data_IF_115738576359
#
_entry.id   IF_115738576359
#
_cell.length_a   1.000
_cell.length_b   1.000
_cell.length_c   1.000
_cell.angle_alpha   90.00
_cell.angle_beta   90.00
_cell.angle_gamma   90.00
#
_symmetry.space_group_name_H-M   'P 1'
#
loop_
_entity.id
_entity.type
_entity.pdbx_description
1 polymer ?
#
# COMPACT_ATOMS: atom_id res chain seq x y z
N UNK A 1 3.96 -16.02 4.75
CA UNK A 1 3.51 -16.75 3.18
C UNK A 1 4.64 -17.31 2.58
N UNK A 2 4.11 -17.87 1.52
CA UNK A 2 4.64 -18.99 0.19
C UNK A 2 5.72 -18.49 -0.52
N UNK A 3 5.81 -17.07 -0.93
CA UNK A 3 6.49 -16.10 -1.21
C UNK A 3 6.12 -15.97 -2.55
N UNK A 4 5.02 -15.66 -3.33
CA UNK A 4 4.37 -15.32 -4.42
C UNK A 4 3.45 -14.14 -3.94
N UNK A 5 3.65 -12.74 -5.00
CA UNK A 5 3.09 -11.94 -5.07
C UNK A 5 1.97 -11.54 -5.86
N UNK A 6 0.92 -10.75 -5.40
CA UNK A 6 -0.14 -10.62 -5.96
C UNK A 6 -0.44 -9.10 -5.25
N UNK A 7 -0.58 -7.95 -6.42
CA UNK A 7 -0.38 -6.33 -5.87
C UNK A 7 -1.53 -6.08 -4.44
N UNK A 8 -2.77 -6.50 -4.71
CA UNK A 8 -3.59 -6.35 -3.56
C UNK A 8 -3.23 -7.03 -2.06
N UNK A 9 -2.38 -8.43 -2.34
CA UNK A 9 -2.21 -8.99 -1.46
C UNK A 9 -0.58 -8.63 -1.17
N UNK A 10 0.59 -7.73 -1.53
CA UNK A 10 1.30 -7.45 -1.26
C UNK A 10 1.06 -6.08 -0.76
N UNK A 11 0.21 -5.13 -1.06
CA UNK A 11 -0.34 -4.40 -0.02
C UNK A 11 -0.74 -4.92 1.05
N UNK A 12 -1.21 -5.94 1.00
CA UNK A 12 -1.91 -6.35 2.63
C UNK A 12 -1.29 -8.03 3.30
N UNK A 13 -1.14 -8.53 2.10
CA UNK A 13 -0.21 -9.69 2.47
C UNK A 13 0.00 -10.29 1.28
N UNK A 14 1.06 -10.04 0.67
CA UNK A 14 1.47 -10.50 -0.73
C UNK A 14 1.31 -12.02 -1.03
N UNK A 15 1.61 -13.04 -2.07
CA UNK A 15 1.64 -14.19 -2.78
C UNK A 15 2.27 -13.89 -3.77
N UNK A 16 3.86 -14.68 -4.12
CA UNK A 16 4.68 -14.34 -5.27
C UNK A 16 3.97 -15.13 -6.68
N UNK A 17 3.70 -16.51 -6.48
CA UNK A 17 2.70 -17.37 -7.84
C UNK A 17 1.70 -16.50 -7.99
N UNK A 18 0.77 -15.86 -7.47
CA UNK A 18 -0.64 -15.20 -7.79
C UNK A 18 0.23 -14.29 -8.60
N UNK A 19 1.13 -13.02 -8.76
CA UNK A 19 1.24 -12.16 -9.55
C UNK A 19 1.96 -13.01 -10.68
N UNK A 20 2.73 -13.91 -10.69
CA UNK A 20 2.89 -14.95 -11.64
C UNK A 20 2.23 -15.45 -12.51
N UNK A 21 1.06 -15.89 -11.91
CA UNK A 21 -0.19 -16.23 -12.79
C UNK A 21 -0.82 -15.62 -13.33
N UNK A 22 -1.16 -14.45 -12.79
CA UNK A 22 -2.00 -13.37 -13.26
C UNK A 22 -1.64 -12.03 -13.87
N UNK A 23 -0.32 -12.09 -13.97
CA UNK A 23 0.03 -10.62 -14.36
C UNK A 23 0.16 -9.69 -13.53
N UNK A 24 0.11 -8.64 -13.86
CA UNK A 24 -0.22 -7.49 -12.90
C UNK A 24 -1.05 -7.23 -13.02
N UNK A 25 -1.76 -6.64 -11.48
CA UNK A 25 -3.06 -6.20 -11.57
C UNK A 25 -3.59 -5.08 -11.97
N UNK A 26 -4.75 -4.76 -12.93
CA UNK A 26 -4.93 -3.03 -12.59
C UNK A 26 -4.40 -2.08 -12.08
N UNK A 27 -4.66 -3.08 -10.79
CA UNK A 27 -4.09 -1.64 -9.93
C UNK A 27 -2.86 -0.77 -10.04
N UNK A 28 -1.64 -1.93 -10.52
CA UNK A 28 -0.36 -1.98 -10.45
C UNK A 28 0.02 -1.02 -11.90
N UNK A 29 -1.07 -0.91 -12.73
CA UNK A 29 -1.06 -0.19 -13.73
C UNK A 29 -1.23 1.17 -13.38
N UNK A 30 -2.42 1.14 -12.54
CA UNK A 30 -2.92 2.49 -11.84
C UNK A 30 -1.58 3.13 -11.26
N UNK A 31 -1.22 2.53 -10.65
CA UNK A 31 0.71 3.07 -9.74
C UNK A 31 1.25 3.23 -10.92
N UNK A 32 1.77 2.61 -11.97
CA UNK A 32 2.48 3.26 -12.78
C UNK A 32 2.42 4.32 -13.21
N UNK A 33 0.87 4.78 -13.47
CA UNK A 33 0.54 5.77 -14.21
C UNK A 33 0.42 6.70 -13.22
N UNK A 34 0.27 6.95 -12.13
CA UNK A 34 0.31 7.91 -10.69
C UNK A 34 1.86 8.13 -10.35
N UNK A 35 2.70 7.21 -10.63
CA UNK A 35 3.90 7.73 -10.14
C UNK A 35 4.67 8.34 -11.29
N UNK A 36 4.30 8.86 -12.41
CA UNK A 36 4.92 9.46 -13.97
C UNK A 36 4.04 10.62 -13.39
N UNK A 37 3.26 11.28 -12.70
CA UNK A 37 2.99 12.80 -12.27
C UNK A 37 4.18 12.79 -11.21
N UNK A 38 4.64 14.20 -10.97
CA UNK A 38 5.85 14.10 -9.81
C UNK A 38 5.00 15.15 -8.85
N UNK A 39 3.58 15.27 -8.95
CA UNK A 39 2.90 15.96 -7.84
C UNK A 39 2.62 15.05 -6.84
N UNK A 40 2.61 13.33 -7.47
CA UNK A 40 2.14 12.36 -6.68
C UNK A 40 3.31 11.96 -5.54
N UNK A 41 2.80 12.25 -4.37
CA UNK A 41 3.77 10.91 -3.92
C UNK A 41 3.11 9.59 -3.51
N UNK A 42 4.14 8.94 -3.71
CA UNK A 42 3.11 7.08 -3.82
C UNK A 42 3.90 6.14 -2.53
N UNK A 43 3.23 5.70 -1.60
CA UNK A 43 3.75 5.45 -0.30
C UNK A 43 3.41 4.14 -0.27
N UNK A 44 4.41 3.42 -0.10
CA UNK A 44 3.50 1.56 0.22
C UNK A 44 3.56 1.88 1.71
N UNK A 45 2.48 1.32 1.98
CA UNK A 45 2.08 1.06 3.90
C UNK A 45 2.09 -0.37 3.96
N UNK A 46 2.60 -1.08 4.57
CA UNK A 46 2.23 -2.25 4.57
C UNK A 46 2.61 -3.30 5.52
N UNK A 47 1.62 -4.55 5.91
CA UNK A 47 1.55 -5.28 7.79
C UNK A 47 2.92 -6.24 7.11
N UNK A 48 3.30 -6.48 6.35
CA UNK A 48 4.56 -7.40 5.97
C UNK A 48 5.82 -6.66 6.97
N UNK A 49 6.53 -7.42 6.86
CA UNK A 49 8.06 -7.62 6.78
C UNK A 49 8.91 -7.49 5.87
N UNK A 50 9.46 -6.22 5.00
CA UNK A 50 9.82 -6.62 3.43
C UNK A 50 11.26 -6.92 3.73
N UNK A 51 11.41 -7.93 2.94
CA UNK A 51 12.29 -8.71 2.41
C UNK A 51 12.93 -8.40 1.12
N UNK A 52 14.00 -8.70 0.84
CA UNK A 52 15.03 -8.18 -0.16
C UNK A 52 13.73 -8.89 -1.35
N UNK A 53 13.23 -9.89 -1.80
CA UNK A 53 12.44 -10.14 -2.66
C UNK A 53 11.02 -9.31 -2.81
N UNK A 54 10.57 -8.79 -2.04
CA UNK A 54 9.53 -7.48 -1.97
C UNK A 54 10.24 -6.71 -2.72
N UNK A 55 11.33 -6.12 -2.71
CA UNK A 55 12.47 -5.06 -3.08
C UNK A 55 12.29 -5.42 -4.95
N UNK A 56 12.67 -6.43 -4.97
CA UNK A 56 13.16 -6.86 -6.71
C UNK A 56 11.88 -6.94 -7.48
N UNK A 57 10.68 -7.76 -6.29
CA UNK A 57 9.58 -7.26 -7.36
C UNK A 57 9.11 -6.32 -7.46
N UNK A 58 8.93 -5.17 -6.65
CA UNK A 58 8.99 -3.40 -6.89
C UNK A 58 9.88 -3.30 -8.47
N UNK A 59 10.89 -3.45 -8.03
CA UNK A 59 11.70 -3.19 -9.15
C UNK A 59 11.85 -4.12 -10.43
N UNK A 60 10.90 -5.16 -10.15
CA UNK A 60 11.08 -5.87 -11.52
C UNK A 60 9.28 -5.36 -12.25
N UNK A 61 8.86 -4.70 -11.52
CA UNK A 61 7.27 -4.37 -12.14
C UNK A 61 7.53 -3.06 -12.25
N UNK A 62 8.22 -2.27 -12.12
CA UNK A 62 8.77 -0.63 -12.52
C UNK A 62 7.44 0.41 -11.57
N UNK A 63 7.46 -0.59 -10.38
CA UNK A 63 6.59 0.17 -9.16
C UNK A 63 7.54 0.79 -8.06
N UNK A 64 7.87 2.48 -8.60
CA UNK A 64 8.19 2.43 -7.38
C UNK A 64 7.71 3.76 -6.53
N UNK A 65 8.23 4.01 -5.38
CA UNK A 65 7.66 4.71 -4.12
C UNK A 65 8.94 5.62 -3.39
N UNK A 66 8.00 6.68 -3.06
CA UNK A 66 9.26 7.77 -2.46
C UNK A 66 9.71 7.17 -0.77
N UNK A 67 8.57 6.72 -0.32
CA UNK A 67 8.90 5.67 1.30
C UNK A 67 8.37 4.36 1.45
N UNK A 68 8.84 3.29 2.19
CA UNK A 68 8.16 2.20 1.70
C UNK A 68 8.01 2.26 3.52
N UNK A 69 6.76 2.17 3.67
CA UNK A 69 6.86 1.52 5.26
C UNK A 69 5.93 0.38 5.31
N UNK A 70 6.86 -0.13 6.56
CA UNK A 70 6.52 -1.65 6.50
C UNK A 70 6.56 -2.27 8.41
N UNK A 71 6.03 -3.28 8.45
CA UNK A 71 6.34 -3.68 9.97
C UNK A 71 7.75 -3.58 10.54
N UNK A 72 7.84 -3.52 11.40
CA UNK A 72 9.26 -3.78 11.89
C UNK A 72 9.53 -4.94 12.63
N UNK A 73 10.95 -5.73 12.23
CA UNK A 73 10.73 -6.77 12.90
C UNK A 73 10.16 -6.47 14.15
N UNK A 74 9.62 -8.10 14.70
CA UNK A 74 9.35 -8.19 16.00
C UNK A 74 7.99 -7.28 16.44
N UNK A 75 7.30 -6.81 15.34
CA UNK A 75 6.12 -5.89 15.78
C UNK A 75 4.99 -6.95 15.61
N UNK A 76 3.99 -7.14 16.70
CA UNK A 76 3.17 -7.84 16.80
C UNK A 76 2.07 -6.89 17.17
N UNK A 77 1.89 -5.77 16.44
CA UNK A 77 0.52 -4.70 16.30
C UNK A 77 -0.38 -5.36 15.29
N UNK A 78 -1.97 -5.13 15.54
CA UNK A 78 -2.89 -5.85 14.36
C UNK A 78 -2.45 -4.66 13.56
N UNK A 79 -3.15 -4.86 11.78
CA UNK A 79 -2.79 -4.28 11.06
C UNK A 79 -3.16 -2.70 11.07
N UNK A 80 -4.52 -2.83 11.62
CA UNK A 80 -5.12 -1.15 11.45
C UNK A 80 -3.97 -0.20 12.56
N UNK A 81 -3.90 -0.83 13.53
CA UNK A 81 -2.77 0.17 14.70
C UNK A 81 -1.59 0.20 14.00
N UNK A 82 -1.14 -0.55 13.23
CA UNK A 82 0.29 -0.69 12.72
C UNK A 82 0.52 0.32 11.68
N UNK A 83 -1.05 0.14 10.75
CA UNK A 83 -0.35 1.30 9.53
C UNK A 83 -1.39 3.12 9.81
N UNK A 84 -2.09 2.62 11.34
CA UNK A 84 -2.13 4.05 11.29
C UNK A 84 -0.46 4.62 12.23
N UNK A 85 -0.32 3.95 13.17
CA UNK A 85 1.37 4.65 13.30
C UNK A 85 2.12 4.57 12.81
N UNK A 86 2.65 3.77 11.57
CA UNK A 86 3.40 4.25 10.46
C UNK A 86 2.95 5.35 9.46
N UNK A 87 2.01 5.84 9.20
CA UNK A 87 1.36 6.79 8.61
C UNK A 87 1.66 8.38 9.33
N UNK A 88 1.16 7.98 10.62
CA UNK A 88 1.63 9.31 11.71
C UNK A 88 2.97 9.54 12.27
N UNK A 89 3.95 8.50 11.92
CA UNK A 89 5.49 8.55 11.90
C UNK A 89 5.83 9.60 11.12
N UNK A 90 5.55 8.98 9.72
CA UNK A 90 6.08 9.54 8.48
C UNK A 90 5.41 10.79 8.50
N UNK A 91 4.20 11.31 8.60
CA UNK A 91 3.62 12.40 8.67
C UNK A 91 4.27 13.53 9.55
N UNK A 92 4.71 12.97 10.59
CA UNK A 92 5.79 13.75 11.53
C UNK A 92 6.89 14.38 11.14
N UNK A 93 7.40 13.21 10.37
CA UNK A 93 9.10 13.07 9.65
C UNK A 93 9.32 14.20 8.72
N UNK A 94 8.10 13.77 7.68
CA UNK A 94 7.97 14.82 6.74
C UNK A 94 7.58 16.49 7.05
N UNK A 95 7.33 16.54 8.43
CA UNK A 95 7.17 18.19 9.05
C UNK A 95 5.29 18.73 8.51
N UNK A 96 4.40 17.62 8.20
CA UNK A 96 3.21 17.40 8.19
C UNK A 96 2.44 17.34 9.43
N UNK A 97 1.24 18.67 9.72
CA UNK A 97 0.73 17.77 10.86
C UNK A 97 -1.04 16.96 9.82
N UNK A 98 -0.90 16.06 11.11
CA UNK A 98 -1.53 15.31 10.71
C UNK A 98 -2.85 15.55 9.86
N UNK A 99 -3.44 16.72 10.57
CA UNK A 99 -4.90 17.16 9.63
C UNK A 99 -4.77 16.92 8.18
N UNK A 100 -3.66 17.37 7.63
CA UNK A 100 -3.01 18.03 6.44
C UNK A 100 -2.67 17.07 5.80
N UNK A 101 -2.18 15.92 5.98
CA UNK A 101 -1.87 14.33 5.79
C UNK A 101 -2.86 14.25 5.06
N UNK A 102 -3.85 13.86 6.31
CA UNK A 102 -4.66 12.90 6.12
C UNK A 102 -6.11 13.39 5.01
N UNK A 103 -5.82 15.10 5.04
CA UNK A 103 -6.78 15.58 4.12
C UNK A 103 -6.56 15.43 2.30
N UNK A 104 -4.91 15.12 2.59
CA UNK A 104 -4.58 15.54 1.10
C UNK A 104 -3.85 13.67 0.67
N UNK A 105 -4.25 12.55 1.96
CA UNK A 105 -3.80 11.22 1.51
C UNK A 105 -4.95 10.59 1.18
N UNK A 106 -4.54 9.58 -0.04
CA UNK A 106 -5.81 8.25 -0.63
C UNK A 106 -5.11 6.73 -0.29
N UNK A 107 -5.75 6.35 0.50
CA UNK A 107 -5.48 4.66 1.09
C UNK A 107 -5.94 3.65 0.34
N UNK A 108 -5.25 2.59 -0.14
CA UNK A 108 -5.44 2.00 -1.09
C UNK A 108 -5.64 0.55 -0.36
N UNK A 109 -6.25 -0.42 0.43
CA UNK A 109 -5.88 -1.64 1.30
C UNK A 109 -7.54 -2.29 0.71
N UNK A 110 -6.83 -3.73 1.16
CA UNK A 110 -8.09 -4.70 0.76
C UNK A 110 -8.47 -5.07 2.37
N UNK A 111 -7.48 -4.79 3.45
CA UNK A 111 -8.08 -5.07 4.50
C UNK A 111 -9.25 -3.81 5.28
N UNK A 112 -10.45 -4.40 5.48
CA UNK A 112 -11.84 -3.75 6.13
C UNK A 112 -11.07 -2.87 7.26
N UNK A 113 -10.26 -3.52 8.13
CA UNK A 113 -10.63 -2.73 9.76
C UNK A 113 -9.11 -1.78 9.41
N UNK A 114 -8.36 -1.98 8.31
CA UNK A 114 -8.06 -0.62 8.15
C UNK A 114 -8.16 0.37 7.48
N UNK A 115 -9.09 -0.04 6.06
CA UNK A 115 -9.71 1.19 5.62
C UNK A 115 -10.83 1.90 7.17
N UNK A 116 -11.78 1.13 7.68
CA UNK A 116 -12.67 1.77 8.76
C UNK A 116 -11.39 2.65 9.27
N UNK A 117 -10.62 2.39 10.32
CA UNK A 117 -9.80 3.36 10.83
C UNK A 117 -9.63 4.44 10.28
N UNK A 118 -8.64 3.80 9.08
CA UNK A 118 -8.27 5.38 8.76
C UNK A 118 -9.11 6.18 7.90
N UNK A 119 -10.93 5.92 7.74
CA UNK A 119 -11.09 6.64 7.22
C UNK A 119 -11.94 7.20 8.13
N UNK A 120 -12.17 6.50 9.25
CA UNK A 120 -12.74 7.20 10.98
C UNK A 120 -11.85 8.14 11.12
N UNK A 121 -10.36 8.33 10.48
CA UNK A 121 -9.07 9.53 10.72
C UNK A 121 -8.74 10.47 9.54
N UNK A 122 -9.91 10.50 9.01
CA UNK A 122 -10.61 11.73 7.71
C UNK A 122 -9.18 11.57 6.39
N UNK A 123 -8.86 9.98 6.58
CA UNK A 123 -8.13 9.72 5.16
C UNK A 123 -9.07 9.06 4.20
N UNK A 124 -8.82 9.37 2.53
CA UNK A 124 -9.83 9.14 2.01
C UNK A 124 -9.40 7.50 1.53
N UNK A 125 -10.17 6.46 1.91
CA UNK A 125 -9.94 5.15 1.72
C UNK A 125 -10.64 4.45 0.38
N UNK A 126 -9.97 3.64 -0.54
CA UNK A 126 -10.35 2.99 -1.39
C UNK A 126 -9.95 1.05 -1.56
N UNK A 127 -11.37 0.54 -1.24
CA UNK A 127 -10.79 -0.62 -1.07
C UNK A 127 -10.23 -1.52 -2.53
N UNK A 128 -9.22 -2.02 -2.14
CA UNK A 128 -8.34 -1.87 -3.60
C UNK A 128 -8.59 -3.78 -4.22
N UNK A 129 -9.46 -4.23 -3.64
CA UNK A 129 -10.72 -5.51 -4.27
C UNK A 129 -11.61 -5.02 -4.86
N UNK A 130 -11.98 -4.24 -4.31
CA UNK A 130 -13.57 -3.87 -5.35
C UNK A 130 -12.84 -3.08 -6.73
N UNK A 131 -11.73 -1.88 -6.38
CA UNK A 131 -11.52 -1.07 -7.47
C UNK A 131 -10.52 -2.21 -8.63
N UNK A 132 -9.99 -2.79 -8.39
CA UNK A 132 -9.32 -3.86 -9.14
C UNK A 132 -10.99 -4.44 -10.03
N UNK A 133 -11.79 -5.35 -9.19
CA UNK A 133 -12.86 -5.52 -10.13
C UNK A 133 -13.27 -4.53 -11.13
N UNK A 134 -13.24 -3.48 -10.72
CA UNK A 134 -13.83 -2.50 -11.45
C UNK A 134 -12.97 -2.21 -12.82
N UNK A 135 -12.18 -1.99 -12.38
CA UNK A 135 -11.17 -1.33 -13.66
C UNK A 135 -10.40 -2.77 -14.49
N UNK A 136 -10.58 -3.91 -13.92
CA UNK A 136 -10.69 -5.29 -14.76
C UNK A 136 -12.04 -5.24 -15.68
N UNK A 137 -13.11 -4.87 -15.16
CA UNK A 137 -14.92 -4.65 -16.08
C UNK A 137 -14.51 -3.41 -17.26
N UNK A 138 -13.71 -2.45 -17.10
CA UNK A 138 -13.37 -1.69 -17.87
C UNK A 138 -12.51 -1.72 -19.13
#
# INVERSE_FOLDING_TARGET
ADGSLDLNNWIANCTKEKIFADSLLPLAEYWRAAQKNPDNEIIVCTARVMGEHDYEFLKMHSLNAVKILSRPMGCRDGDADLKENLLRKYAKETGRSWARFSRTAGMYDDNQAVLIRLESLNITCYDAIILNSLLTAA
#
